data_IF_039120841770
#
_entry.id   IF_039120841770
#
_cell.length_a   1.000
_cell.length_b   1.000
_cell.length_c   1.000
_cell.angle_alpha   90.00
_cell.angle_beta   90.00
_cell.angle_gamma   90.00
#
_symmetry.space_group_name_H-M   'P 1'
#
loop_
_entity.id
_entity.type
_entity.pdbx_description
1 polymer ?
#
# COMPACT_ATOMS: atom_id res chain seq x y z
N UNK A 1 23.29 53.30 -12.98
CA UNK A 1 22.46 52.81 -12.19
C UNK A 1 21.51 51.64 -12.72
N UNK A 2 21.64 50.38 -12.20
CA UNK A 2 21.04 49.04 -12.63
C UNK A 2 21.87 48.10 -12.67
N UNK A 3 22.69 47.60 -11.42
CA UNK A 3 23.17 46.02 -11.45
C UNK A 3 23.08 45.51 -9.98
N UNK A 4 21.42 45.37 -9.44
CA UNK A 4 21.31 44.74 -8.44
C UNK A 4 20.23 43.67 -7.85
N UNK A 5 20.00 43.33 -9.16
CA UNK A 5 18.91 42.26 -9.49
C UNK A 5 18.84 41.05 -9.65
N UNK A 6 19.96 40.66 -10.45
CA UNK A 6 20.23 39.08 -10.86
C UNK A 6 20.64 38.29 -9.65
N UNK A 7 21.39 38.74 -8.39
CA UNK A 7 21.41 37.67 -6.90
C UNK A 7 20.72 37.33 -6.46
N UNK A 8 19.03 37.73 -6.41
CA UNK A 8 17.83 37.02 -5.74
C UNK A 8 17.65 35.88 -6.15
N UNK A 9 17.69 35.91 -7.77
CA UNK A 9 16.89 34.90 -8.60
C UNK A 9 17.63 33.32 -8.34
N UNK A 10 19.29 33.46 -8.45
CA UNK A 10 20.10 31.99 -8.54
C UNK A 10 19.39 31.61 -6.95
N UNK A 11 19.82 32.36 -6.09
CA UNK A 11 19.51 31.60 -4.70
C UNK A 11 18.05 30.73 -4.77
N UNK A 12 16.87 31.05 -5.49
CA UNK A 12 15.35 30.71 -5.32
C UNK A 12 15.76 29.44 -6.27
N UNK A 13 16.89 29.41 -7.13
CA UNK A 13 16.85 28.58 -7.89
C UNK A 13 17.68 27.23 -7.67
N UNK A 14 18.17 27.50 -6.78
CA UNK A 14 19.67 26.54 -5.89
C UNK A 14 18.91 25.66 -5.16
N UNK A 15 17.56 26.42 -4.17
CA UNK A 15 16.58 25.83 -3.20
C UNK A 15 16.04 24.96 -3.79
N UNK A 16 15.03 25.20 -4.92
CA UNK A 16 14.28 24.41 -5.74
C UNK A 16 15.36 22.92 -6.54
N UNK A 17 16.70 22.93 -6.62
CA UNK A 17 17.46 21.94 -7.08
C UNK A 17 17.99 21.41 -6.19
N UNK A 18 17.58 21.56 -4.87
CA UNK A 18 17.49 20.24 -3.97
C UNK A 18 16.13 19.00 -4.02
N UNK A 19 15.98 18.53 -5.41
CA UNK A 19 15.29 17.71 -5.31
C UNK A 19 15.44 16.64 -4.44
N UNK A 20 14.78 16.68 -3.58
CA UNK A 20 15.39 15.65 -1.82
C UNK A 20 15.19 14.20 -2.67
N UNK A 21 16.23 13.39 -2.91
CA UNK A 21 16.57 12.32 -3.22
C UNK A 21 15.30 11.14 -3.31
N UNK A 22 14.25 11.08 -3.69
CA UNK A 22 13.13 10.31 -3.26
C UNK A 22 13.44 8.82 -2.88
N UNK A 23 13.29 8.80 -1.35
CA UNK A 23 13.75 7.10 -1.13
C UNK A 23 12.46 6.48 -1.37
N UNK A 24 13.44 5.29 -1.61
CA UNK A 24 12.39 4.02 -2.41
C UNK A 24 12.32 3.01 -1.40
N UNK A 25 11.38 1.94 -1.36
CA UNK A 25 11.40 0.97 -0.12
C UNK A 25 11.11 -0.42 -1.33
N UNK A 26 11.23 -1.38 -0.56
CA UNK A 26 10.79 -2.58 -1.20
C UNK A 26 9.82 -2.99 -0.52
N UNK A 27 8.75 -3.96 -1.28
CA UNK A 27 7.59 -4.40 -0.32
C UNK A 27 7.10 -5.42 -1.38
N UNK A 28 6.82 -6.35 -0.62
CA UNK A 28 6.26 -7.70 -0.77
C UNK A 28 4.84 -8.42 0.65
N UNK A 29 4.19 -8.74 -0.11
CA UNK A 29 3.19 -9.75 0.56
C UNK A 29 3.14 -10.98 -0.02
N UNK A 30 2.96 -12.09 1.28
CA UNK A 30 2.72 -13.11 0.61
C UNK A 30 1.51 -13.54 1.45
N UNK A 31 0.58 -14.44 0.88
CA UNK A 31 -0.93 -14.52 1.36
C UNK A 31 -0.68 -16.56 1.27
N UNK A 32 -0.19 -16.82 2.36
CA UNK A 32 0.05 -18.39 2.31
C UNK A 32 -1.62 -18.68 2.75
N UNK A 33 -1.81 -20.04 2.07
CA UNK A 33 -3.37 -20.61 2.30
C UNK A 33 -3.24 -21.96 1.64
N UNK A 34 -3.85 -22.66 2.19
CA UNK A 34 -4.53 -24.00 1.50
C UNK A 34 -4.81 -24.32 0.03
N UNK A 35 -4.44 -25.24 -0.57
CA UNK A 35 -4.00 -25.15 -1.94
C UNK A 35 -5.20 -24.61 -2.67
N UNK A 36 -4.81 -23.31 -3.45
CA UNK A 36 -6.15 -22.71 -4.39
C UNK A 36 -5.93 -23.59 -5.63
N UNK A 37 -7.10 -23.93 -6.25
CA UNK A 37 -7.41 -24.12 -7.42
C UNK A 37 -6.58 -23.51 -8.74
N UNK A 38 -5.63 -24.54 -9.56
CA UNK A 38 -4.95 -23.84 -10.59
C UNK A 38 -6.12 -22.38 -11.63
N UNK A 39 -7.48 -22.57 -11.69
CA UNK A 39 -8.46 -21.85 -12.21
C UNK A 39 -8.71 -20.28 -11.41
N UNK A 40 -8.10 -20.60 -10.21
CA UNK A 40 -8.37 -19.43 -9.44
C UNK A 40 -7.26 -18.45 -9.43
N UNK A 41 -6.04 -19.10 -9.33
CA UNK A 41 -4.67 -18.29 -9.01
C UNK A 41 -4.78 -17.46 -10.08
N UNK A 42 -4.85 -17.56 -11.39
CA UNK A 42 -5.07 -16.79 -12.40
C UNK A 42 -5.39 -15.57 -11.87
N UNK A 43 -6.65 -15.39 -11.79
CA UNK A 43 -7.69 -14.39 -11.47
C UNK A 43 -7.26 -13.38 -9.81
N UNK A 44 -6.68 -14.47 -9.42
CA UNK A 44 -6.19 -13.57 -7.96
C UNK A 44 -5.31 -13.16 -8.38
N UNK A 45 -4.49 -13.36 -8.99
CA UNK A 45 -2.83 -12.69 -9.37
C UNK A 45 -3.78 -11.04 -10.35
N UNK A 46 -4.15 -11.14 -10.84
CA UNK A 46 -4.83 -9.99 -11.72
C UNK A 46 -5.42 -9.31 -10.65
N UNK A 47 -6.38 -9.51 -9.67
CA UNK A 47 -7.28 -8.56 -9.24
C UNK A 47 -6.05 -8.03 -8.53
N UNK A 48 -5.39 -8.83 -7.13
CA UNK A 48 -4.59 -8.36 -6.28
C UNK A 48 -3.56 -7.48 -7.24
N UNK A 49 -3.21 -7.48 -8.19
CA UNK A 49 -2.29 -6.73 -8.81
C UNK A 49 -3.24 -5.02 -9.09
N UNK A 50 -4.39 -5.62 -9.74
CA UNK A 50 -5.37 -4.46 -9.89
C UNK A 50 -5.78 -3.71 -8.62
N UNK A 51 -6.29 -4.02 -7.63
CA UNK A 51 -6.24 -3.51 -6.47
C UNK A 51 -5.16 -2.74 -5.87
N UNK A 52 -3.57 -3.19 -5.69
CA UNK A 52 -2.77 -2.69 -5.22
C UNK A 52 -2.28 -1.07 -6.28
N UNK A 53 -2.75 -1.28 -7.63
CA UNK A 53 -2.44 -0.24 -8.71
C UNK A 53 -2.79 0.79 -8.26
N UNK A 54 -4.46 0.32 -7.96
CA UNK A 54 -5.69 1.57 -7.86
C UNK A 54 -5.39 2.32 -6.48
N UNK A 55 -5.12 1.46 -5.62
CA UNK A 55 -4.70 1.54 -4.37
C UNK A 55 -3.59 3.06 -4.23
N UNK A 56 -2.37 2.24 -4.59
CA UNK A 56 -1.01 3.41 -4.33
C UNK A 56 -1.50 4.74 -5.60
N UNK A 57 -2.41 4.75 -6.88
CA UNK A 57 -2.73 5.58 -7.84
C UNK A 57 -4.42 7.13 -6.52
N UNK A 58 -4.87 5.92 -6.03
CA UNK A 58 -6.02 6.99 -4.79
C UNK A 58 -4.88 7.59 -3.84
N UNK A 59 -4.41 6.64 -3.47
CA UNK A 59 -3.83 7.25 -2.27
C UNK A 59 -2.07 8.40 -2.74
N UNK A 60 -2.07 8.18 -4.41
CA UNK A 60 -0.39 9.56 -4.54
C UNK A 60 0.54 8.63 -4.21
N UNK A 61 0.87 7.20 -4.04
CA UNK A 61 1.96 6.62 -3.71
C UNK A 61 2.81 6.66 -5.02
N UNK A 62 4.09 6.84 -5.52
CA UNK A 62 4.78 6.40 -6.58
C UNK A 62 5.31 5.14 -6.00
N UNK A 63 5.30 4.22 -7.46
CA UNK A 63 6.04 3.71 -7.26
C UNK A 63 6.80 2.88 -9.05
N UNK A 64 8.04 2.29 -9.11
CA UNK A 64 8.80 1.87 -10.33
C UNK A 64 7.70 0.94 -11.33
N UNK A 65 7.04 0.83 -11.88
CA UNK A 65 5.98 -0.12 -13.00
C UNK A 65 7.11 -1.50 -12.76
N UNK A 66 7.46 -2.07 -11.63
CA UNK A 66 7.86 -3.19 -11.86
C UNK A 66 7.32 -4.07 -10.90
N UNK A 67 6.04 -4.22 -10.57
CA UNK A 67 5.03 -4.72 -9.87
C UNK A 67 5.03 -6.12 -10.20
N UNK A 68 5.33 -6.97 -9.46
CA UNK A 68 4.74 -8.28 -10.10
C UNK A 68 4.70 -9.17 -8.80
N UNK A 69 3.77 -10.29 -9.34
CA UNK A 69 2.50 -10.56 -9.20
C UNK A 69 2.59 -12.51 -9.20
N UNK A 70 3.09 -13.86 -8.32
CA UNK A 70 3.39 -14.53 -8.42
C UNK A 70 1.86 -15.66 -7.41
N UNK A 71 2.12 -16.75 -8.20
CA UNK A 71 1.28 -17.86 -7.34
C UNK A 71 1.70 -19.22 -7.42
N UNK A 72 1.77 -20.08 -6.69
CA UNK A 72 1.87 -21.47 -6.37
C UNK A 72 0.37 -21.94 -6.04
N UNK A 73 0.31 -22.86 -5.45
CA UNK A 73 -0.72 -23.89 -5.09
C UNK A 73 -1.49 -23.31 -3.43
N UNK A 74 0.06 -23.04 -3.12
CA UNK A 74 0.22 -22.67 -1.55
C UNK A 74 -0.20 -21.28 -1.21
N UNK A 75 0.45 -20.33 -2.75
CA UNK A 75 0.78 -19.05 -2.55
C UNK A 75 0.32 -17.86 -3.12
N UNK A 76 0.36 -17.08 -3.12
CA UNK A 76 0.20 -15.49 -3.74
C UNK A 76 0.71 -14.57 -3.10
N UNK A 77 1.96 -13.78 -3.75
CA UNK A 77 2.68 -13.54 -3.65
C UNK A 77 2.60 -11.74 -4.21
N UNK A 78 2.80 -11.13 -4.12
CA UNK A 78 2.83 -9.87 -4.82
C UNK A 78 4.01 -9.01 -4.30
N UNK A 79 4.96 -8.64 -4.97
CA UNK A 79 5.90 -7.45 -4.64
C UNK A 79 6.27 -6.23 -5.79
N UNK A 80 7.21 -5.44 -5.24
CA UNK A 80 7.27 -3.99 -5.54
C UNK A 80 8.42 -3.61 -5.35
N UNK A 81 9.89 -3.04 -5.99
CA UNK A 81 11.12 -3.28 -5.69
C UNK A 81 11.36 -1.61 -5.33
N UNK A 82 10.45 -0.78 -6.05
CA UNK A 82 10.94 0.54 -5.43
C UNK A 82 9.14 1.06 -5.22
N UNK A 83 8.85 1.25 -4.41
CA UNK A 83 7.55 2.09 -3.62
C UNK A 83 8.25 3.75 -3.05
N UNK A 84 7.58 4.78 -2.98
CA UNK A 84 8.21 5.35 -2.66
C UNK A 84 8.19 5.64 -0.78
N UNK A 85 8.91 6.42 0.07
CA UNK A 85 8.82 5.79 1.27
C UNK A 85 7.83 6.84 2.17
N UNK A 86 7.76 8.02 1.49
CA UNK A 86 6.75 9.41 2.53
C UNK A 86 6.16 9.77 0.80
N UNK A 87 5.10 10.40 1.29
CA UNK A 87 4.17 10.90 -0.07
C UNK A 87 4.17 12.34 0.79
N UNK A 88 3.90 13.46 0.05
CA UNK A 88 3.71 14.60 0.35
C UNK A 88 2.15 15.39 0.45
N UNK A 89 1.69 15.06 0.96
CA UNK A 89 0.13 15.84 1.15
C UNK A 89 0.55 17.29 1.26
N UNK A 90 0.07 17.73 0.25
CA UNK A 90 -0.20 19.26 -0.31
C UNK A 90 -1.28 20.01 0.72
N UNK A 91 -0.66 21.15 0.70
CA UNK A 91 -2.12 21.81 2.03
C UNK A 91 -3.27 21.90 0.96
N UNK A 92 -4.08 21.64 1.88
CA UNK A 92 -5.48 21.76 1.25
C UNK A 92 -6.72 22.88 1.57
N UNK A 93 -7.13 23.70 0.87
CA UNK A 93 -8.12 24.79 1.80
C UNK A 93 -9.17 23.92 0.88
N UNK A 94 -10.02 23.32 2.71
CA UNK A 94 -11.68 23.36 3.18
C UNK A 94 -12.37 24.48 3.35
N UNK A 95 -12.80 24.14 2.32
CA UNK A 95 -14.44 25.54 2.44
C UNK A 95 -15.23 24.70 3.27
N UNK A 96 -15.51 25.40 4.23
CA UNK A 96 -16.41 25.62 5.36
C UNK A 96 -18.32 26.49 5.14
N UNK A 97 -18.58 26.26 6.38
CA UNK A 97 -20.05 27.03 5.97
C UNK A 97 -19.69 28.76 5.95
N UNK A 98 -21.13 29.44 4.80
CA UNK A 98 -21.14 31.12 5.26
C UNK A 98 -20.82 31.29 6.68
N UNK A 99 -20.19 32.37 7.25
CA UNK A 99 -19.62 33.40 8.18
C UNK A 99 -21.99 33.90 8.23
N UNK A 100 -22.56 33.79 7.68
CA UNK A 100 -24.42 33.72 7.87
C UNK A 100 -24.72 32.78 8.65
N UNK A 101 -24.01 31.45 8.30
CA UNK A 101 -24.61 30.39 8.59
C UNK A 101 -25.11 30.28 10.49
N UNK A 102 -25.93 29.74 10.74
CA UNK A 102 -26.13 29.31 12.31
C UNK A 102 -24.81 28.69 12.98
N UNK A 103 -24.17 29.04 14.27
CA UNK A 103 -23.17 28.63 14.83
C UNK A 103 -23.07 27.02 14.76
N UNK A 104 -24.31 26.37 14.87
CA UNK A 104 -24.43 24.73 15.14
C UNK A 104 -23.44 24.39 14.05
N UNK A 105 -23.56 24.90 12.51
CA UNK A 105 -22.62 24.45 11.30
C UNK A 105 -21.32 24.35 11.46
N UNK A 106 -20.70 25.98 11.93
CA UNK A 106 -19.60 25.83 12.40
C UNK A 106 -18.99 24.86 13.21
N UNK A 107 -20.20 24.85 14.39
CA UNK A 107 -19.19 23.31 15.11
C UNK A 107 -19.20 22.66 14.34
N UNK A 108 -20.17 21.71 14.33
CA UNK A 108 -20.36 20.64 12.69
C UNK A 108 -19.20 20.44 12.01
N UNK A 109 -18.70 21.68 11.42
CA UNK A 109 -17.68 21.62 10.78
C UNK A 109 -15.99 21.88 11.35
N UNK A 110 -16.17 21.96 12.31
CA UNK A 110 -14.81 22.31 13.30
C UNK A 110 -14.97 20.98 13.96
N UNK A 111 -15.70 20.47 14.22
CA UNK A 111 -15.75 18.71 14.81
C UNK A 111 -15.42 18.02 13.53
N UNK A 112 -16.16 18.01 12.66
CA UNK A 112 -15.57 16.97 11.40
C UNK A 112 -14.14 16.99 11.20
N UNK A 113 -13.96 18.11 11.09
CA UNK A 113 -11.93 18.44 10.29
C UNK A 113 -11.18 18.27 11.96
N UNK A 114 -11.52 18.13 13.23
CA UNK A 114 -10.59 18.22 14.50
C UNK A 114 -9.92 19.32 14.57
N UNK A 115 -10.44 20.34 14.05
CA UNK A 115 -9.92 21.34 14.03
C UNK A 115 -10.91 22.76 15.41
N UNK A 116 -9.90 23.61 16.21
CA UNK A 116 -9.87 24.37 16.96
C UNK A 116 -10.78 26.20 15.73
N UNK A 117 -11.61 27.03 16.54
CA UNK A 117 -11.83 28.36 15.98
C UNK A 117 -10.71 29.14 15.51
N UNK A 118 -9.63 28.92 15.97
CA UNK A 118 -8.42 29.90 16.16
C UNK A 118 -7.50 29.23 14.41
N UNK A 119 -7.82 28.34 14.43
CA UNK A 119 -7.30 27.87 12.71
C UNK A 119 -8.39 27.77 11.55
N UNK A 120 -9.14 28.19 11.49
CA UNK A 120 -9.98 29.03 10.75
C UNK A 120 -9.92 30.25 10.49
N UNK A 121 -10.40 30.79 9.07
CA UNK A 121 -9.83 32.22 8.37
C UNK A 121 -11.03 32.70 7.28
N UNK A 122 -11.69 33.60 7.35
CA UNK A 122 -12.81 34.13 6.23
C UNK A 122 -12.09 34.67 5.14
N UNK A 123 -12.67 34.17 3.88
CA UNK A 123 -12.39 34.40 2.76
C UNK A 123 -13.47 34.69 2.17
N UNK A 124 -13.66 35.61 1.14
CA UNK A 124 -14.62 36.15 0.61
C UNK A 124 -14.67 35.43 -1.43
N UNK A 125 -15.79 34.63 -1.97
CA UNK A 125 -15.88 34.22 -2.99
C UNK A 125 -17.20 34.85 -3.57
N UNK A 126 -17.12 34.81 -4.84
CA UNK A 126 -18.47 35.03 -5.59
C UNK A 126 -19.67 34.86 -4.55
N UNK A 127 -19.76 34.00 -4.38
CA UNK A 127 -21.00 33.14 -3.32
C UNK A 127 -21.29 33.49 -2.08
N UNK A 128 -19.95 34.67 -1.33
CA UNK A 128 -20.01 35.60 -0.80
C UNK A 128 -19.16 35.00 0.67
N UNK A 129 -19.20 35.60 1.77
CA UNK A 129 -17.86 35.18 2.71
C UNK A 129 -18.48 33.68 3.47
N UNK A 130 -17.83 32.87 3.27
CA UNK A 130 -17.50 31.56 4.34
C UNK A 130 -16.21 31.60 4.81
N UNK A 131 -16.18 30.92 5.97
CA UNK A 131 -14.81 30.01 6.62
C UNK A 131 -14.10 28.82 5.64
N UNK A 132 -13.15 29.31 5.99
CA UNK A 132 -11.59 28.21 5.03
C UNK A 132 -11.06 27.65 6.07
N UNK A 133 -10.15 26.45 5.79
CA UNK A 133 -9.45 26.05 6.81
C UNK A 133 -8.51 25.59 6.04
N UNK A 134 -7.08 25.86 6.03
CA UNK A 134 -5.92 25.12 5.23
C UNK A 134 -5.34 24.08 5.91
N UNK A 135 -6.06 23.04 5.80
CA UNK A 135 -5.46 21.63 6.31
C UNK A 135 -3.64 22.22 5.94
N UNK A 136 -2.28 21.90 6.79
CA UNK A 136 -1.12 21.93 6.47
C UNK A 136 -0.81 20.75 5.85
N UNK A 137 0.15 21.17 4.80
CA UNK A 137 1.08 20.08 4.15
C UNK A 137 1.78 19.27 5.17
N UNK A 138 1.74 17.76 5.01
CA UNK A 138 2.18 16.72 5.47
C UNK A 138 3.15 15.71 4.80
N UNK A 139 4.44 15.48 5.49
CA UNK A 139 4.68 14.10 4.93
C UNK A 139 4.19 12.71 5.81
N UNK A 140 3.61 12.21 5.25
CA UNK A 140 3.35 10.90 5.63
C UNK A 140 3.68 9.64 5.15
N UNK A 141 3.89 8.44 6.17
CA UNK A 141 5.10 7.28 5.73
C UNK A 141 3.82 6.14 4.73
N UNK A 142 4.19 5.98 3.91
CA UNK A 142 3.66 5.05 2.50
C UNK A 142 3.52 3.79 3.52
N UNK A 143 4.12 3.63 4.76
CA UNK A 143 4.37 2.04 5.95
C UNK A 143 2.76 2.47 6.25
N UNK A 144 2.47 3.58 7.16
CA UNK A 144 1.15 3.63 7.69
C UNK A 144 -0.21 3.74 7.13
N UNK A 145 0.25 4.55 5.82
CA UNK A 145 -1.22 3.85 4.64
C UNK A 145 -0.77 2.84 4.12
N UNK A 146 -0.01 1.92 3.72
CA UNK A 146 -0.13 0.20 3.74
C UNK A 146 -0.82 -0.28 4.57
N UNK A 147 -0.09 0.01 6.00
CA UNK A 147 -0.57 -0.72 7.32
C UNK A 147 -2.53 -0.70 7.11
N UNK A 148 -2.61 0.32 6.92
CA UNK A 148 -4.11 0.82 7.45
C UNK A 148 -5.08 0.52 6.34
N UNK A 149 -4.18 -0.07 4.75
CA UNK A 149 -5.50 -0.22 3.88
C UNK A 149 -5.42 -1.20 3.31
N UNK A 150 -4.50 -2.37 3.42
CA UNK A 150 -3.77 -3.82 3.44
C UNK A 150 -4.93 -4.58 3.54
N UNK A 151 -5.38 -4.74 4.94
CA UNK A 151 -7.08 -5.42 5.57
C UNK A 151 -7.69 -5.19 4.17
N UNK A 152 -8.37 -3.62 4.08
CA UNK A 152 -9.26 -3.54 2.89
C UNK A 152 -9.35 -4.35 1.53
N UNK A 153 -7.68 -3.87 0.82
CA UNK A 153 -7.23 -4.25 -0.18
C UNK A 153 -7.90 -5.78 -0.28
N UNK A 154 -6.90 -6.41 0.67
CA UNK A 154 -7.44 -7.79 0.61
C UNK A 154 -8.95 -8.43 0.74
N UNK A 155 -9.38 -7.35 1.59
CA UNK A 155 -11.13 -7.59 2.10
C UNK A 155 -11.71 -7.97 0.34
N UNK A 156 -11.87 -6.64 -0.59
CA UNK A 156 -11.84 -6.78 -1.69
C UNK A 156 -11.52 -7.84 -2.79
N UNK A 157 -10.91 -8.64 -2.63
CA UNK A 157 -10.12 -9.76 -3.45
C UNK A 157 -11.46 -10.26 -3.84
N UNK A 158 -11.99 -10.36 -4.80
CA UNK A 158 -13.55 -11.24 -5.37
C UNK A 158 -12.93 -12.62 -5.86
N UNK A 159 -13.58 -13.79 -5.34
CA UNK A 159 -13.51 -14.92 -5.60
C UNK A 159 -14.07 -15.68 -6.72
N UNK A 160 -14.01 -16.14 -7.50
CA UNK A 160 -14.99 -17.35 -7.80
C UNK A 160 -15.75 -17.96 -7.43
N UNK A 161 -15.57 -19.01 -6.56
CA UNK A 161 -15.55 -19.67 -5.66
C UNK A 161 -14.67 -19.48 -4.02
N UNK A 162 -15.75 -19.01 -3.02
CA UNK A 162 -15.07 -19.01 -1.65
C UNK A 162 -15.66 -19.42 -0.05
N UNK A 163 -14.86 -19.74 0.76
CA UNK A 163 -15.22 -20.89 1.45
C UNK A 163 -15.07 -20.15 2.71
N UNK A 164 -15.71 -20.31 3.58
CA UNK A 164 -15.61 -19.76 4.72
C UNK A 164 -14.75 -21.11 5.62
N UNK A 165 -14.04 -21.16 7.23
CA UNK A 165 -13.54 -22.33 7.73
C UNK A 165 -13.35 -21.99 8.79
N UNK A 166 -13.87 -23.25 9.85
CA UNK A 166 -13.17 -22.99 11.36
C UNK A 166 -14.46 -22.21 11.80
N UNK A 167 -14.67 -21.32 12.77
CA UNK A 167 -15.24 -20.34 13.89
C UNK A 167 -14.63 -18.87 12.97
N UNK A 168 -14.43 -18.88 11.87
CA UNK A 168 -13.68 -17.29 11.28
C UNK A 168 -14.57 -16.89 10.35
N UNK A 169 -15.39 -15.67 10.38
CA UNK A 169 -15.96 -14.87 9.52
C UNK A 169 -15.71 -14.33 8.01
N UNK A 170 -14.09 -14.85 8.37
CA UNK A 170 -13.31 -14.87 6.50
C UNK A 170 -13.80 -15.35 5.49
N UNK A 171 -14.34 -14.96 4.18
CA UNK A 171 -14.59 -15.71 3.26
C UNK A 171 -13.10 -15.63 2.27
N UNK A 172 -12.52 -17.27 2.08
CA UNK A 172 -11.74 -16.77 1.10
C UNK A 172 -11.60 -17.68 0.10
N UNK A 173 -10.87 -17.65 -1.41
CA UNK A 173 -10.60 -18.75 -1.60
C UNK A 173 -10.30 -20.07 -1.46
N UNK A 174 -9.79 -20.19 -0.28
CA UNK A 174 -8.82 -21.13 0.36
C UNK A 174 -8.65 -20.52 1.86
N UNK A 175 -8.68 -22.18 2.74
CA UNK A 175 -8.31 -21.31 4.30
C UNK A 175 -6.56 -20.19 4.29
N UNK A 176 -6.80 -19.54 4.59
CA UNK A 176 -5.92 -18.30 4.90
C UNK A 176 -5.11 -18.34 6.00
N UNK A 177 -3.81 -19.38 6.12
CA UNK A 177 -3.20 -19.58 7.30
C UNK A 177 -1.95 -18.66 7.92
N UNK A 178 -1.17 -17.84 6.84
CA UNK A 178 -0.51 -16.75 7.14
C UNK A 178 -0.09 -15.70 6.05
N UNK A 179 0.23 -14.35 6.50
CA UNK A 179 0.19 -13.60 6.32
C UNK A 179 1.71 -12.86 6.54
N UNK A 180 2.75 -12.58 5.10
CA UNK A 180 4.05 -12.43 5.42
C UNK A 180 4.07 -11.01 4.87
N UNK A 181 3.95 -10.01 5.35
CA UNK A 181 4.19 -8.22 4.88
C UNK A 181 5.89 -7.58 5.42
N UNK A 182 6.74 -7.56 4.43
CA UNK A 182 7.80 -6.29 4.20
C UNK A 182 8.09 -5.18 3.71
N UNK A 183 8.30 -4.20 4.53
CA UNK A 183 7.91 -3.09 3.66
C UNK A 183 9.80 -2.23 4.18
N UNK A 184 10.88 -1.93 3.33
CA UNK A 184 11.65 -1.26 3.57
C UNK A 184 12.73 -2.35 4.57
N UNK A 185 12.54 -3.88 4.10
CA UNK A 185 13.34 -4.73 5.21
C UNK A 185 12.89 -4.54 6.61
N UNK A 186 11.71 -4.06 7.33
CA UNK A 186 10.88 -4.47 8.13
C UNK A 186 10.10 -5.51 7.97
N UNK A 187 9.14 -6.02 9.09
CA UNK A 187 8.03 -6.57 8.91
C UNK A 187 6.90 -4.90 9.32
N UNK A 188 6.05 -5.38 8.15
CA UNK A 188 4.72 -4.51 8.08
C UNK A 188 3.74 -4.85 8.79
N UNK A 189 3.65 -4.67 10.32
CA UNK A 189 2.36 -5.42 11.11
C UNK A 189 1.24 -4.61 10.81
N UNK A 190 0.08 -5.59 10.13
CA UNK A 190 -1.41 -5.18 9.94
C UNK A 190 -1.93 -6.55 10.99
N UNK A 191 -3.28 -6.23 11.23
CA UNK A 191 -4.83 -7.38 11.48
C UNK A 191 -5.16 -7.54 10.23
N UNK A 192 -5.48 -8.50 10.02
CA UNK A 192 -6.63 -9.23 8.82
C UNK A 192 -7.37 -10.15 9.06
N UNK A 193 -8.44 -9.76 10.09
CA UNK A 193 -9.50 -10.65 10.76
C UNK A 193 -8.79 -11.86 11.73
N UNK A 194 -8.78 -12.71 11.61
CA UNK A 194 -8.07 -13.92 13.13
C UNK A 194 -6.57 -13.90 12.60
N UNK A 195 -6.07 -13.44 11.21
CA UNK A 195 -4.53 -13.32 11.46
C UNK A 195 -3.91 -12.13 11.66
N UNK A 196 -2.16 -12.32 12.18
CA UNK A 196 -1.95 -10.84 12.18
C UNK A 196 -0.26 -11.24 11.07
N UNK A 197 -0.60 -10.44 10.43
CA UNK A 197 1.30 -10.56 9.25
C UNK A 197 2.56 -9.98 9.98
N UNK A 198 2.96 -10.68 9.71
CA UNK A 198 4.63 -11.06 10.22
C UNK A 198 5.48 -11.16 9.00
N UNK A 199 7.07 -10.85 9.07
CA UNK A 199 7.70 -11.51 8.82
C UNK A 199 8.50 -12.98 7.96
N UNK A 200 7.34 -13.70 8.67
CA UNK A 200 7.80 -14.90 8.46
C UNK A 200 6.59 -15.86 7.43
N UNK A 201 6.92 -16.81 7.05
CA UNK A 201 5.88 -17.48 6.72
C UNK A 201 5.92 -19.34 6.76
N UNK A 202 5.56 -19.99 6.36
CA UNK A 202 5.68 -21.54 6.36
C UNK A 202 6.65 -21.92 4.98
N UNK A 203 7.04 -22.69 5.29
CA UNK A 203 7.88 -23.49 4.41
C UNK A 203 7.36 -25.02 3.13
N UNK A 204 6.57 -24.89 3.94
CA UNK A 204 5.17 -26.19 3.02
C UNK A 204 4.41 -26.23 3.73
N UNK A 205 3.39 -26.72 3.18
CA UNK A 205 2.04 -27.12 3.60
C UNK A 205 1.89 -28.09 4.55
N UNK A 206 2.64 -29.24 4.54
CA UNK A 206 2.95 -30.63 5.36
C UNK A 206 3.73 -30.67 6.37
N UNK A 207 4.43 -29.06 7.19
CA UNK A 207 5.21 -28.79 8.20
C UNK A 207 5.15 -27.46 8.49
N UNK A 208 4.09 -27.42 9.25
CA UNK A 208 3.40 -26.62 9.75
C UNK A 208 4.29 -26.20 11.08
N UNK A 209 4.98 -26.95 11.71
CA UNK A 209 6.24 -26.23 12.52
C UNK A 209 7.64 -25.61 11.74
N UNK A 210 7.51 -25.58 10.84
CA UNK A 210 8.65 -24.81 9.81
C UNK A 210 8.28 -23.98 9.79
N UNK A 211 8.52 -22.53 10.31
CA UNK A 211 8.39 -21.27 9.63
C UNK A 211 9.74 -20.92 9.38
N UNK A 212 10.29 -20.09 8.37
CA UNK A 212 11.47 -19.05 7.91
C UNK A 212 10.45 -17.67 8.37
N UNK A 213 11.79 -16.59 8.74
CA UNK A 213 11.76 -15.40 8.97
C UNK A 213 12.58 -14.77 7.50
N UNK A 214 12.25 -13.44 6.87
CA UNK A 214 12.27 -13.22 5.97
C UNK A 214 12.67 -11.76 5.99
N UNK A 215 13.80 -10.92 5.29
CA UNK A 215 14.16 -9.33 5.57
C UNK A 215 13.79 -8.37 4.19
N UNK A 216 13.51 -9.32 3.00
CA UNK A 216 14.17 -8.73 1.46
C UNK A 216 13.68 -9.68 0.78
N UNK A 217 12.87 -8.99 -0.56
CA UNK A 217 12.10 -9.82 -1.71
C UNK A 217 13.73 -10.71 -1.99
N UNK A 218 14.76 -10.70 -2.21
CA UNK A 218 15.90 -10.97 -2.07
C UNK A 218 15.81 -12.54 -1.85
N UNK A 219 16.12 -12.05 -0.53
CA UNK A 219 16.16 -13.11 0.94
C UNK A 219 15.02 -14.21 0.99
N UNK A 220 13.89 -13.59 0.15
CA UNK A 220 13.14 -15.06 -0.29
C UNK A 220 13.13 -15.29 -1.37
N UNK A 221 13.04 -14.88 -1.96
CA UNK A 221 13.09 -16.06 -3.89
C UNK A 221 14.73 -16.53 -4.03
N UNK A 222 15.58 -16.25 -3.29
CA UNK A 222 16.61 -17.01 -2.89
C UNK A 222 16.54 -18.11 -2.48
N UNK A 223 15.94 -18.23 -1.06
CA UNK A 223 15.94 -19.36 -0.35
C UNK A 223 14.89 -20.36 -1.12
N UNK A 224 13.75 -20.06 -1.73
CA UNK A 224 12.67 -20.83 -2.23
C UNK A 224 13.74 -21.62 -3.29
N UNK A 225 14.24 -20.41 -4.24
CA UNK A 225 15.03 -21.65 -5.31
C UNK A 225 16.09 -22.33 -4.92
N UNK A 226 16.59 -22.28 -3.23
CA UNK A 226 17.74 -23.38 -3.05
C UNK A 226 16.74 -24.35 -2.83
N UNK A 227 15.14 -24.48 -2.13
CA UNK A 227 14.85 -25.43 -2.12
C UNK A 227 13.78 -25.74 -3.65
N UNK A 228 14.43 -25.62 -4.95
CA UNK A 228 13.67 -26.00 -5.80
C UNK A 228 12.41 -25.10 -5.92
N UNK A 229 11.80 -24.51 -5.25
CA UNK A 229 10.21 -24.37 -5.06
C UNK A 229 10.62 -23.09 -6.26
N UNK A 230 9.94 -22.91 -7.41
CA UNK A 230 9.86 -22.09 -8.30
C UNK A 230 8.42 -21.03 -8.00
N UNK A 231 9.07 -19.99 -7.45
CA UNK A 231 7.25 -19.41 -7.37
C UNK A 231 7.03 -18.42 -8.20
N UNK A 232 7.80 -17.99 -9.64
CA UNK A 232 7.65 -17.57 -10.58
C UNK A 232 6.73 -18.25 -11.37
N UNK A 233 5.59 -18.57 -11.44
CA UNK A 233 4.56 -19.34 -12.13
C UNK A 233 4.84 -19.27 -13.75
N UNK A 234 5.84 -17.88 -14.63
CA UNK A 234 6.13 -18.16 -15.83
C UNK A 234 7.20 -18.57 -15.84
N UNK A 235 8.19 -18.85 -15.50
CA UNK A 235 9.47 -19.59 -15.13
C UNK A 235 9.23 -21.02 -14.53
N UNK A 236 8.52 -21.55 -13.91
CA UNK A 236 7.49 -22.89 -13.70
C UNK A 236 7.20 -23.07 -14.66
N UNK A 237 6.20 -22.61 -15.78
CA UNK A 237 5.65 -22.81 -17.17
C UNK A 237 7.02 -23.29 -17.95
N UNK A 238 8.35 -22.45 -18.09
CA UNK A 238 8.96 -22.58 -18.88
C UNK A 238 9.79 -23.89 -18.44
N UNK A 239 10.45 -24.16 -17.13
CA UNK A 239 11.30 -24.93 -16.74
C UNK A 239 9.88 -26.44 -17.13
N UNK A 240 9.07 -26.62 -16.58
CA UNK A 240 8.06 -27.68 -17.43
C UNK A 240 8.12 -28.38 -18.78
N UNK A 241 8.16 -27.47 -19.29
CA UNK A 241 7.70 -27.68 -21.46
C UNK A 241 8.97 -27.98 -21.34
N UNK A 242 10.36 -27.22 -21.33
CA UNK A 242 11.80 -27.84 -21.53
C UNK A 242 11.95 -29.26 -20.58
N UNK A 243 11.28 -29.50 -19.87
CA UNK A 243 11.11 -31.31 -19.22
C UNK A 243 10.56 -32.16 -20.18
N UNK A 244 9.45 -31.89 -20.79
CA UNK A 244 8.95 -32.69 -21.80
C UNK A 244 9.34 -32.46 -22.85
N UNK A 245 10.13 -31.94 -23.49
CA UNK A 245 10.86 -32.07 -24.72
C UNK A 245 12.36 -32.54 -24.43
#
# INVERSE_FOLDING_TARGET
VHRKDQRSCKRCWSDLARKSKIKMAEFLLELFSEEIPAKLQSSARINLLKSFKNFFEKENIKYKDDAKVFSTPNRLVICFKKIEKEIYQKSEEIRGPSTKAPDKSLEGFLRSNLIKKQDIYKKNTEKGEFFFYKKPSRKIKSEDILKANIPDILKSLSWKKSMKWGMHDLYWGRPLKSILAIFDNKPLKFEFHHLSSSNSTYIDKDFEDKTRIFKSINSYFSYFKKLNVIIDNGLRKKYIKKKLT
#
